data_IF_308832022182
#
_entry.id   IF_308832022182
#
_cell.length_a   1.000
_cell.length_b   1.000
_cell.length_c   1.000
_cell.angle_alpha   90.00
_cell.angle_beta   90.00
_cell.angle_gamma   90.00
#
_symmetry.space_group_name_H-M   'P 1'
#
loop_
_entity.id
_entity.type
_entity.pdbx_description
1 polymer ?
#
# COMPACT_ATOMS: atom_id res chain seq x y z
N UNK A 1 16.70 3.25 7.51
CA UNK A 1 15.32 3.43 6.70
C UNK A 1 15.26 3.61 5.24
N UNK A 2 16.43 3.36 4.51
CA UNK A 2 16.34 2.74 3.44
C UNK A 2 15.51 1.95 2.82
N UNK A 3 16.01 0.98 3.15
CA UNK A 3 15.08 -0.41 3.26
C UNK A 3 13.00 -0.23 3.31
N UNK A 4 12.93 0.74 4.18
CA UNK A 4 11.98 0.83 4.56
C UNK A 4 11.14 1.92 3.56
N UNK A 5 12.06 2.83 3.23
CA UNK A 5 11.45 3.75 1.90
C UNK A 5 11.21 3.05 0.47
N UNK A 6 12.01 1.62 0.60
CA UNK A 6 11.94 0.98 -0.35
C UNK A 6 11.21 0.10 -0.44
N UNK A 7 10.81 -0.06 0.84
CA UNK A 7 9.51 -0.93 0.79
C UNK A 7 8.10 -0.61 0.70
N UNK A 8 7.75 0.70 1.22
CA UNK A 8 7.03 2.01 0.76
C UNK A 8 6.69 1.76 -1.28
N UNK A 9 8.29 2.29 -1.32
CA UNK A 9 7.81 2.72 -3.00
C UNK A 9 7.99 1.32 -4.01
N UNK A 10 7.50 0.19 -3.52
CA UNK A 10 7.55 -0.98 -3.75
C UNK A 10 6.11 -1.51 -3.63
N UNK A 11 5.48 -1.40 -2.61
CA UNK A 11 4.05 -1.89 -2.42
C UNK A 11 3.13 -0.36 -2.69
N UNK A 12 3.63 0.80 -2.51
CA UNK A 12 2.90 1.79 -2.07
C UNK A 12 2.62 2.99 -3.51
N UNK A 13 1.86 3.62 -3.83
CA UNK A 13 1.88 5.03 -4.87
C UNK A 13 2.20 6.40 -4.01
N UNK A 14 2.60 5.94 -2.83
CA UNK A 14 2.90 7.02 -1.93
C UNK A 14 4.64 7.84 -2.08
N UNK A 15 4.12 9.16 -2.25
CA UNK A 15 5.72 9.81 -2.40
C UNK A 15 6.63 9.49 -1.29
N UNK A 16 7.45 8.58 -1.12
CA UNK A 16 8.25 8.11 0.14
C UNK A 16 9.58 8.66 -0.04
N UNK A 17 9.55 9.58 -1.20
CA UNK A 17 11.08 9.24 -1.52
C UNK A 17 11.98 8.77 -1.49
N UNK A 18 11.43 7.43 -2.90
CA UNK A 18 12.75 6.30 -2.85
C UNK A 18 14.00 6.77 -3.42
N UNK A 19 15.03 5.45 -2.90
CA UNK A 19 16.59 6.11 -2.99
C UNK A 19 16.92 6.29 -4.07
N UNK A 20 17.42 7.46 -4.91
CA UNK A 20 18.13 7.42 -6.37
C UNK A 20 19.04 6.49 -6.73
N UNK A 21 19.59 5.36 -5.59
CA UNK A 21 21.13 4.46 -6.06
C UNK A 21 20.37 3.39 -5.67
N UNK A 22 19.49 2.97 -6.55
CA UNK A 22 18.90 1.05 -6.51
C UNK A 22 20.31 0.63 -6.67
N UNK A 23 20.48 -0.70 -5.54
CA UNK A 23 21.33 -1.56 -5.82
C UNK A 23 20.70 -3.27 -6.29
N UNK A 24 21.35 -3.98 -6.55
CA UNK A 24 20.87 -5.69 -6.65
C UNK A 24 21.04 -5.95 -5.27
N UNK A 25 19.50 -6.58 -4.84
CA UNK A 25 19.66 -7.06 -3.73
C UNK A 25 18.71 -6.09 -2.60
N UNK A 26 18.71 -4.79 -3.11
CA UNK A 26 18.02 -3.84 -1.83
C UNK A 26 16.64 -4.38 -1.94
N UNK A 27 15.86 -4.71 -2.92
CA UNK A 27 14.24 -5.03 -2.88
C UNK A 27 14.31 -6.49 -2.20
N UNK A 28 15.22 -7.44 -1.95
CA UNK A 28 15.16 -8.72 -0.99
C UNK A 28 15.18 -8.30 0.77
N UNK A 29 16.36 -7.26 0.83
CA UNK A 29 16.21 -6.58 2.10
C UNK A 29 15.57 -5.64 2.18
N UNK A 30 14.40 -4.94 1.17
CA UNK A 30 13.68 -4.33 2.22
C UNK A 30 12.24 -5.35 2.43
N UNK A 31 12.05 -6.46 1.69
CA UNK A 31 11.10 -7.76 2.41
C UNK A 31 10.92 -7.61 3.67
N UNK A 32 12.08 -7.50 4.64
CA UNK A 32 11.26 -7.58 5.83
C UNK A 32 10.71 -6.90 6.54
N UNK A 33 10.82 -5.45 5.73
CA UNK A 33 9.71 -4.21 6.17
C UNK A 33 8.06 -4.37 5.45
N UNK A 34 8.35 -5.56 4.76
CA UNK A 34 6.82 -5.93 4.07
C UNK A 34 5.41 -5.75 5.64
N UNK A 35 5.66 -6.52 6.03
CA UNK A 35 4.70 -6.48 6.95
C UNK A 35 4.21 -5.22 7.83
N UNK A 36 5.09 -4.37 7.93
CA UNK A 36 4.76 -2.67 8.47
C UNK A 36 4.12 -2.13 7.18
N UNK A 37 4.87 -2.34 6.23
CA UNK A 37 3.79 -1.20 5.13
C UNK A 37 2.49 -1.94 4.65
N UNK A 38 2.37 -2.86 5.15
CA UNK A 38 1.39 -3.88 4.67
C UNK A 38 0.15 -3.27 6.13
N UNK A 39 0.46 -3.59 6.99
CA UNK A 39 0.36 -2.93 8.36
C UNK A 39 -0.69 -1.07 8.20
N UNK A 40 0.19 -0.44 7.51
CA UNK A 40 -0.02 0.77 7.51
C UNK A 40 -0.91 0.97 6.04
N UNK A 41 -0.64 0.23 4.89
CA UNK A 41 -1.92 -0.02 4.27
C UNK A 41 -3.06 -0.50 4.75
N UNK A 42 -3.04 -1.70 5.20
CA UNK A 42 -4.40 -2.11 6.56
C UNK A 42 -4.99 -1.34 6.88
N UNK A 43 -4.00 -0.58 7.11
CA UNK A 43 -4.53 0.66 9.05
C UNK A 43 -5.61 1.79 8.02
N UNK A 44 -5.10 2.28 7.01
CA UNK A 44 -5.20 3.36 5.90
C UNK A 44 -6.86 3.10 5.42
N UNK A 45 -6.50 1.51 5.05
CA UNK A 45 -8.01 0.99 4.06
C UNK A 45 -9.20 0.73 4.86
N UNK A 46 -8.27 0.37 6.49
CA UNK A 46 -9.48 -0.27 7.49
C UNK A 46 -10.19 1.55 8.31
N UNK A 47 -9.56 2.67 7.98
CA UNK A 47 -9.69 4.25 8.49
C UNK A 47 -10.82 4.38 7.10
N UNK A 48 -10.38 4.22 5.77
CA UNK A 48 -11.25 4.28 4.88
C UNK A 48 -12.97 3.92 4.87
N UNK A 49 -13.07 2.07 4.86
CA UNK A 49 -13.85 1.51 5.18
C UNK A 49 -14.59 1.86 6.61
N UNK A 50 -14.37 2.11 7.33
CA UNK A 50 -14.84 2.52 8.86
C UNK A 50 -15.78 4.03 8.27
N UNK A 51 -14.66 4.78 7.72
CA UNK A 51 -15.70 5.84 7.81
C UNK A 51 -16.61 6.07 6.47
N UNK A 52 -16.38 5.21 5.62
CA UNK A 52 -17.13 4.88 4.29
C UNK A 52 -18.36 4.33 4.82
N UNK A 53 -18.81 3.08 5.55
CA UNK A 53 -19.48 2.52 6.18
C UNK A 53 -20.48 3.41 7.03
N UNK A 54 -20.20 4.30 7.81
CA UNK A 54 -21.15 5.59 8.32
C UNK A 54 -21.68 6.44 7.27
N UNK A 55 -21.56 6.36 5.93
CA UNK A 55 -22.26 7.58 5.49
C UNK A 55 -22.85 6.76 4.02
N UNK A 56 -22.18 5.63 3.62
CA UNK A 56 -22.97 4.98 2.08
C UNK A 56 -22.89 3.17 2.66
N UNK A 57 -24.59 2.85 1.89
CA UNK A 57 -24.73 1.32 1.73
C UNK A 57 -23.50 0.82 1.64
N UNK A 58 -23.33 -0.70 2.06
CA UNK A 58 -22.34 -1.69 2.50
C UNK A 58 -21.86 -2.27 0.63
N UNK A 59 -22.19 -2.07 0.04
CA UNK A 59 -21.98 -2.34 -1.38
C UNK A 59 -20.85 -0.88 -1.45
N UNK A 60 -21.52 0.11 -1.59
CA UNK A 60 -20.95 1.09 -1.82
C UNK A 60 -19.37 1.50 -1.10
N UNK A 61 -20.07 1.37 0.30
CA UNK A 61 -18.81 1.54 0.90
C UNK A 61 -17.31 0.34 0.52
N UNK A 62 -18.10 -0.80 0.52
CA UNK A 62 -17.10 -1.78 -0.51
C UNK A 62 -16.05 -1.45 -1.80
N UNK A 63 -16.97 -1.16 -2.35
CA UNK A 63 -16.51 -0.77 -3.67
C UNK A 63 -15.37 0.76 -3.59
N UNK A 64 -16.25 1.76 -3.31
CA UNK A 64 -15.27 2.86 -2.60
C UNK A 64 -13.80 2.49 -1.55
N UNK A 65 -13.88 1.54 -0.89
CA UNK A 65 -12.79 1.11 -0.09
C UNK A 65 -11.82 -0.07 -0.74
N UNK A 66 -12.38 -0.49 -1.89
CA UNK A 66 -11.34 -1.32 -2.53
C UNK A 66 -10.31 -0.21 -3.50
N UNK A 67 -11.18 0.84 -4.27
CA UNK A 67 -10.52 2.10 -4.95
C UNK A 67 -9.59 2.31 -3.91
N UNK A 68 -9.77 2.73 -2.40
CA UNK A 68 -8.37 3.37 -1.96
C UNK A 68 -7.19 2.76 -1.80
N UNK A 69 -7.70 1.06 -1.66
CA UNK A 69 -6.76 0.21 -1.83
C UNK A 69 -5.91 0.46 -3.48
N UNK A 70 -6.94 0.21 -4.12
CA UNK A 70 -6.11 0.29 -5.51
C UNK A 70 -5.44 1.70 -5.47
N UNK A 71 -5.61 2.67 -5.42
CA UNK A 71 -5.25 3.61 -5.22
C UNK A 71 -3.64 3.81 -4.44
N UNK A 72 -3.84 3.58 -3.53
CA UNK A 72 -2.66 3.04 -2.59
C UNK A 72 -1.26 2.22 -2.65
N UNK A 73 -1.90 1.27 -3.35
CA UNK A 73 -0.76 -0.01 -4.13
C UNK A 73 -0.33 0.38 -5.78
N UNK A 74 -1.38 1.19 -6.58
CA UNK A 74 -1.17 1.39 -7.66
C UNK A 74 -1.48 -0.03 -8.42
N UNK A 75 -2.28 -0.74 -8.03
CA UNK A 75 -3.15 -2.07 -8.61
C UNK A 75 -1.81 -2.92 -8.66
N UNK A 76 -0.76 -2.75 -8.03
CA UNK A 76 0.02 -3.62 -8.07
C UNK A 76 -0.14 -5.24 -7.97
N UNK A 77 -0.93 -5.15 -6.80
CA UNK A 77 -1.13 -6.53 -5.97
C UNK A 77 -3.01 -7.17 -6.75
N UNK A 78 -3.42 -6.59 -7.64
CA UNK A 78 -4.60 -7.04 -9.38
C UNK A 78 -4.03 -7.14 -10.05
N UNK A 79 -2.58 -7.26 -10.52
CA UNK A 79 -1.90 -7.55 -11.93
C UNK A 79 -1.63 -8.99 -11.88
N UNK A 80 -1.34 -9.45 -10.56
CA UNK A 80 -1.02 -10.60 -10.45
C UNK A 80 0.72 -10.74 -10.87
N UNK A 81 1.34 -10.30 -10.76
CA UNK A 81 2.92 -9.93 -10.70
C UNK A 81 3.71 -9.61 -9.55
N UNK A 82 3.18 -9.04 -9.11
CA UNK A 82 3.39 -8.38 -7.45
C UNK A 82 4.38 -9.77 -6.55
#
# INVERSE_FOLDING_TARGET
MRNLRTAFGLLTTLPVGVPENWRPGDSGRAAFWYPVVGLAVGGLVWLAWFGLNLIFPALVASVLTLAVWVGLTGGLHLDGLA
#
